data_IF_122498038286
#
_entry.id   IF_122498038286
#
_cell.length_a   1.000
_cell.length_b   1.000
_cell.length_c   1.000
_cell.angle_alpha   90.00
_cell.angle_beta   90.00
_cell.angle_gamma   90.00
#
_symmetry.space_group_name_H-M   'P 1'
#
loop_
_entity.id
_entity.type
_entity.pdbx_description
1 polymer ?
#
# COMPACT_ATOMS: atom_id res chain seq x y z
N UNK A 1 -62.77 7.88 -49.85
CA UNK A 1 -61.94 6.99 -48.89
C UNK A 1 -60.45 7.39 -48.51
N UNK A 2 -60.51 7.80 -47.33
CA UNK A 2 -59.16 8.38 -47.01
C UNK A 2 -58.22 7.37 -45.64
N UNK A 3 -57.23 7.39 -46.33
CA UNK A 3 -56.78 6.54 -45.54
C UNK A 3 -55.66 7.51 -45.16
N UNK A 4 -55.92 6.99 -43.44
CA UNK A 4 -55.27 8.03 -41.97
C UNK A 4 -53.96 6.91 -42.00
N UNK A 5 -53.15 7.89 -41.41
CA UNK A 5 -50.97 7.26 -41.55
C UNK A 5 -50.92 7.62 -39.91
N UNK A 6 -50.83 6.68 -39.54
CA UNK A 6 -50.94 6.69 -38.30
C UNK A 6 -49.45 6.46 -38.18
N UNK A 7 -48.42 7.57 -38.02
CA UNK A 7 -46.57 7.91 -37.29
C UNK A 7 -46.68 7.40 -35.64
N UNK A 8 -46.13 5.86 -35.53
CA UNK A 8 -45.75 6.03 -33.95
C UNK A 8 -44.67 6.52 -33.80
N UNK A 9 -44.56 7.10 -32.66
CA UNK A 9 -43.41 8.05 -32.39
C UNK A 9 -43.25 6.97 -31.14
N UNK A 10 -41.96 6.16 -31.05
CA UNK A 10 -41.30 5.91 -30.65
C UNK A 10 -40.69 6.15 -29.95
N UNK A 11 -40.82 6.78 -28.27
CA UNK A 11 -40.27 7.61 -27.21
C UNK A 11 -39.44 7.05 -26.56
N UNK A 12 -38.35 6.60 -26.58
CA UNK A 12 -37.12 5.83 -26.44
C UNK A 12 -36.89 6.40 -24.85
N UNK A 13 -37.48 6.35 -23.89
CA UNK A 13 -37.38 6.54 -22.12
C UNK A 13 -35.59 6.07 -21.53
N UNK A 14 -34.97 6.51 -21.85
CA UNK A 14 -32.84 6.50 -21.50
C UNK A 14 -33.28 6.66 -19.98
N UNK A 15 -33.04 5.58 -19.36
CA UNK A 15 -33.19 6.11 -17.80
C UNK A 15 -31.35 6.03 -17.43
N UNK A 16 -30.85 7.59 -17.32
CA UNK A 16 -29.56 7.87 -16.97
C UNK A 16 -29.74 6.98 -15.20
N UNK A 17 -29.29 5.57 -15.08
CA UNK A 17 -28.97 5.01 -13.25
C UNK A 17 -27.69 6.31 -13.37
N UNK A 18 -27.75 7.19 -12.15
CA UNK A 18 -26.37 8.08 -11.78
C UNK A 18 -25.90 7.17 -10.12
N UNK A 19 -25.12 6.46 -10.92
CA UNK A 19 -24.50 5.58 -9.59
C UNK A 19 -23.53 6.62 -8.92
N UNK A 20 -24.27 7.52 -8.11
CA UNK A 20 -24.08 8.22 -7.18
C UNK A 20 -22.56 7.22 -5.69
N UNK A 21 -21.83 7.09 -6.56
CA UNK A 21 -20.80 6.70 -5.20
C UNK A 21 -20.60 7.16 -4.12
N UNK A 22 -20.89 6.94 -3.20
CA UNK A 22 -21.20 7.49 -1.86
C UNK A 22 -19.45 7.39 -1.01
N UNK A 23 -18.67 8.71 -1.44
CA UNK A 23 -17.67 8.74 -0.63
C UNK A 23 -18.03 9.53 0.01
N UNK A 24 -17.65 9.19 1.14
CA UNK A 24 -17.83 9.50 2.67
C UNK A 24 -16.94 10.66 2.83
N UNK A 25 -17.14 11.69 3.06
CA UNK A 25 -16.72 12.61 3.67
C UNK A 25 -15.53 12.60 4.50
N UNK A 26 -14.28 12.46 4.60
CA UNK A 26 -12.69 12.26 5.28
C UNK A 26 -13.05 13.00 6.88
N UNK A 27 -13.37 13.96 6.57
CA UNK A 27 -13.97 15.21 7.51
C UNK A 27 -14.89 14.99 8.45
N UNK A 28 -15.72 14.12 7.83
CA UNK A 28 -16.75 13.38 8.89
C UNK A 28 -16.59 12.25 9.89
N UNK A 29 -15.44 11.51 9.65
CA UNK A 29 -14.85 10.84 10.24
C UNK A 29 -13.91 11.32 10.95
N UNK A 30 -13.09 12.51 11.12
CA UNK A 30 -12.71 12.78 12.36
C UNK A 30 -13.34 13.81 13.29
N UNK A 31 -14.85 13.79 12.64
CA UNK A 31 -15.53 14.47 13.87
C UNK A 31 -16.30 13.21 14.05
N UNK A 32 -15.94 11.82 14.59
CA UNK A 32 -16.36 11.00 15.65
C UNK A 32 -15.17 10.24 16.01
N UNK A 33 -14.07 11.08 16.24
CA UNK A 33 -12.87 10.78 16.38
C UNK A 33 -12.66 11.19 18.47
N UNK A 34 -12.88 10.51 19.11
CA UNK A 34 -12.63 10.94 20.64
C UNK A 34 -10.44 11.10 20.75
N UNK A 35 -10.38 12.24 20.85
CA UNK A 35 -8.58 12.46 21.23
C UNK A 35 -8.32 13.09 22.88
N UNK A 36 -7.21 12.70 22.88
CA UNK A 36 -6.83 12.83 24.56
C UNK A 36 -6.03 14.57 24.34
N UNK A 37 -6.55 14.66 25.61
CA UNK A 37 -5.62 16.12 25.86
C UNK A 37 -4.48 16.17 25.42
N UNK A 38 -3.83 17.30 24.44
CA UNK A 38 -2.72 17.65 24.22
C UNK A 38 -1.94 17.01 23.09
N UNK A 39 -3.17 16.02 22.15
CA UNK A 39 -3.28 15.52 20.80
C UNK A 39 -3.81 16.33 19.88
N UNK A 40 -3.65 16.57 18.66
CA UNK A 40 -4.20 16.80 17.25
C UNK A 40 -4.58 16.05 16.11
N UNK A 41 -5.16 15.65 15.57
CA UNK A 41 -5.65 14.77 14.38
C UNK A 41 -5.95 15.69 13.26
N UNK A 42 -4.89 15.54 11.89
CA UNK A 42 -5.09 15.91 10.93
C UNK A 42 -4.97 15.13 9.83
N UNK A 43 -6.01 15.41 8.74
CA UNK A 43 -5.78 14.36 7.05
C UNK A 43 -4.59 14.98 6.63
N UNK A 44 -3.10 13.79 6.58
CA UNK A 44 -1.67 14.47 6.14
C UNK A 44 -1.94 14.25 4.89
N UNK A 45 -2.34 12.96 4.20
CA UNK A 45 -2.42 12.55 2.62
C UNK A 45 -4.01 11.86 2.62
N UNK A 46 -4.51 12.55 1.40
CA UNK A 46 -5.30 11.39 0.40
C UNK A 46 -5.86 10.56 -0.65
N UNK A 47 -6.07 9.76 -0.47
CA UNK A 47 -6.23 8.84 -2.40
C UNK A 47 -5.37 7.58 -2.38
N UNK A 48 -4.70 7.48 -1.20
CA UNK A 48 -3.33 6.58 -1.03
C UNK A 48 -3.84 4.53 -1.34
N UNK A 49 -3.52 4.27 -1.95
CA UNK A 49 -4.28 2.90 -2.71
C UNK A 49 -3.98 1.86 -1.25
N UNK A 50 -4.76 1.49 -0.71
CA UNK A 50 -4.39 0.23 0.58
C UNK A 50 -3.23 0.66 1.53
N UNK A 51 -3.52 1.52 2.07
CA UNK A 51 -1.81 1.97 2.68
C UNK A 51 -1.86 0.99 3.78
N UNK A 52 -0.62 0.68 4.28
CA UNK A 52 -0.20 0.08 5.13
C UNK A 52 0.78 0.44 6.62
N UNK A 53 2.33 -0.04 6.22
CA UNK A 53 3.26 0.51 6.93
C UNK A 53 4.05 2.10 6.27
N UNK A 54 4.24 2.67 6.99
CA UNK A 54 4.86 4.31 6.87
C UNK A 54 6.37 4.37 7.45
N UNK A 55 7.55 5.16 6.51
CA UNK A 55 8.16 5.27 7.27
C UNK A 55 8.67 6.57 6.80
N UNK A 56 9.15 7.30 7.68
CA UNK A 56 9.98 8.75 7.81
C UNK A 56 11.46 9.20 7.16
N UNK A 57 11.73 9.50 6.23
CA UNK A 57 13.26 9.97 5.89
C UNK A 57 13.54 10.99 6.85
N UNK A 58 15.30 11.64 6.96
CA UNK A 58 16.04 12.21 7.31
C UNK A 58 15.52 13.73 6.84
N UNK A 59 14.63 13.63 5.82
CA UNK A 59 14.67 15.24 5.07
C UNK A 59 12.99 15.31 4.90
N UNK A 60 12.38 14.22 5.88
CA UNK A 60 10.82 14.81 6.34
C UNK A 60 9.97 13.90 5.07
N UNK A 61 10.38 13.58 4.15
CA UNK A 61 9.59 12.41 3.49
C UNK A 61 8.86 11.35 3.91
N UNK A 62 7.58 11.10 3.75
CA UNK A 62 6.70 10.25 4.51
C UNK A 62 6.93 9.20 3.18
N UNK A 63 7.04 7.72 3.69
CA UNK A 63 7.29 6.67 2.69
C UNK A 63 5.93 5.88 3.03
N UNK A 64 4.85 5.18 1.96
CA UNK A 64 3.77 4.17 2.25
C UNK A 64 4.13 3.47 1.63
N UNK A 65 4.01 2.09 2.27
CA UNK A 65 3.57 0.90 1.58
C UNK A 65 2.38 1.04 0.92
N UNK A 66 1.73 0.04 0.03
CA UNK A 66 0.71 -0.67 -0.38
C UNK A 66 0.60 -2.12 -0.88
N UNK A 67 -0.66 -2.77 0.08
CA UNK A 67 -0.67 -3.84 -0.39
C UNK A 67 -1.18 -4.09 -0.87
N UNK A 68 -2.46 -3.69 -1.30
CA UNK A 68 -3.34 -4.46 -2.74
C UNK A 68 -2.88 -3.48 -4.02
N UNK A 69 -2.50 -2.30 -3.73
CA UNK A 69 -2.17 -1.20 -4.53
C UNK A 69 -0.49 -1.35 -5.21
N UNK A 70 0.01 -2.35 -4.91
CA UNK A 70 1.48 -2.91 -5.45
C UNK A 70 2.32 -1.62 -5.85
N UNK A 71 2.17 -0.11 -4.77
CA UNK A 71 2.91 0.73 -5.17
C UNK A 71 3.93 1.12 -3.82
N UNK A 72 5.16 1.59 -3.82
CA UNK A 72 5.33 2.54 -2.70
C UNK A 72 5.38 4.32 -3.26
N UNK A 73 4.40 4.82 -2.71
CA UNK A 73 4.73 6.15 -2.37
C UNK A 73 4.98 7.26 -1.53
N UNK A 74 5.97 8.38 -1.69
CA UNK A 74 6.65 8.90 -1.06
C UNK A 74 5.19 10.74 -1.09
N UNK A 75 5.49 11.00 -0.20
CA UNK A 75 4.87 12.24 0.63
C UNK A 75 5.53 13.07 1.33
N UNK A 76 5.47 14.71 0.31
CA UNK A 76 6.60 15.61 0.72
C UNK A 76 5.34 16.50 1.85
N UNK A 77 6.62 17.04 2.69
CA UNK A 77 5.88 18.20 3.57
C UNK A 77 4.57 18.99 3.38
N UNK A 78 4.46 19.32 1.76
CA UNK A 78 3.01 19.91 1.25
C UNK A 78 2.38 18.74 1.17
N UNK A 79 2.45 17.68 1.08
CA UNK A 79 1.75 16.58 0.56
C UNK A 79 1.43 15.75 -0.80
N UNK A 80 2.64 16.39 -1.06
CA UNK A 80 2.51 15.89 -2.81
C UNK A 80 2.94 14.74 -2.83
N UNK A 81 2.11 13.95 -3.81
CA UNK A 81 2.59 12.50 -3.57
C UNK A 81 3.05 12.11 -4.63
N UNK A 82 4.28 11.27 -5.04
CA UNK A 82 4.96 10.95 -5.73
C UNK A 82 4.91 9.15 -5.71
N UNK A 83 4.62 8.28 -6.67
CA UNK A 83 5.04 6.67 -7.00
C UNK A 83 6.63 6.87 -7.04
N UNK A 84 6.75 6.20 -6.15
CA UNK A 84 8.56 5.84 -6.39
C UNK A 84 9.40 4.22 -7.05
N UNK A 85 7.88 3.52 -6.28
CA UNK A 85 7.93 1.63 -7.09
C UNK A 85 6.49 1.65 -7.54
N UNK A 86 6.41 0.52 -8.43
CA UNK A 86 5.10 0.13 -9.17
C UNK A 86 5.49 -1.37 -9.51
N UNK A 87 4.27 -2.07 -9.38
CA UNK A 87 4.24 -3.29 -10.07
C UNK A 87 4.57 -4.54 -9.33
N UNK A 88 4.08 -3.95 -7.83
CA UNK A 88 5.52 -5.08 -6.85
C UNK A 88 4.11 -6.01 -6.24
N UNK A 89 4.17 -6.67 -5.39
CA UNK A 89 3.57 -8.05 -5.00
C UNK A 89 3.57 -8.06 -3.50
N UNK A 90 2.12 -7.16 -2.99
CA UNK A 90 1.71 -6.91 -1.41
C UNK A 90 2.64 -6.27 -0.47
N UNK A 91 3.48 -4.80 -1.57
CA UNK A 91 4.47 -4.01 -0.91
C UNK A 91 4.04 -3.23 0.24
N UNK A 92 3.56 -3.99 1.32
CA UNK A 92 3.50 -3.37 2.50
C UNK A 92 4.34 -3.00 3.07
N UNK A 93 5.41 -3.87 3.51
CA UNK A 93 6.53 -2.78 4.74
C UNK A 93 7.60 -1.70 3.52
N UNK A 94 7.78 -0.79 4.45
CA UNK A 94 8.94 0.36 4.00
C UNK A 94 9.66 0.45 5.54
N UNK A 95 10.67 1.19 5.50
CA UNK A 95 11.91 1.35 6.12
C UNK A 95 12.82 2.49 5.35
N UNK A 96 13.20 3.09 5.87
CA UNK A 96 14.46 4.45 5.61
C UNK A 96 15.68 4.23 6.74
N UNK A 97 16.81 4.02 6.11
CA UNK A 97 17.91 3.40 7.10
C UNK A 97 19.04 4.12 6.48
N UNK A 98 19.71 5.41 7.04
CA UNK A 98 20.63 5.87 6.27
C UNK A 98 20.83 6.24 4.69
N UNK A 99 19.69 7.06 4.65
CA UNK A 99 19.69 7.50 2.78
C UNK A 99 18.99 6.78 1.90
N UNK A 100 18.91 5.62 2.10
CA UNK A 100 18.38 4.67 1.44
C UNK A 100 16.74 4.02 1.76
N UNK A 101 16.23 3.62 0.77
CA UNK A 101 14.62 3.17 1.30
C UNK A 101 14.71 2.00 1.15
N UNK A 102 14.04 1.41 1.98
CA UNK A 102 14.19 -0.47 1.59
C UNK A 102 12.69 -0.65 1.62
N UNK A 103 12.18 -1.62 1.26
CA UNK A 103 10.51 -2.12 1.34
C UNK A 103 10.53 -3.42 0.68
N UNK A 104 9.23 -4.25 1.26
CA UNK A 104 9.38 -5.74 1.14
C UNK A 104 8.14 -5.68 -0.36
N UNK A 105 8.34 -7.06 -0.60
CA UNK A 105 7.13 -7.51 -1.50
C UNK A 105 7.08 -9.30 -0.47
N UNK A 106 6.43 -9.71 -1.38
CA UNK A 106 5.59 -11.35 -0.79
C UNK A 106 6.93 -11.92 -0.24
N UNK A 107 7.98 -12.52 -1.43
CA UNK A 107 8.85 -13.30 -1.20
C UNK A 107 10.98 -12.20 -1.21
N UNK A 108 10.36 -10.62 -1.72
CA UNK A 108 11.69 -10.11 -1.36
C UNK A 108 11.75 -8.91 -0.67
N UNK A 109 13.02 -8.46 -0.59
CA UNK A 109 13.24 -7.26 -0.10
C UNK A 109 13.96 -6.55 -0.89
N UNK A 110 13.59 -5.26 -1.10
CA UNK A 110 13.87 -3.95 -2.02
C UNK A 110 15.00 -3.24 -1.44
N UNK A 111 15.69 -2.45 -2.28
CA UNK A 111 16.00 -1.01 -1.75
C UNK A 111 16.38 -0.08 -2.87
N UNK A 112 16.02 1.35 -2.51
CA UNK A 112 16.48 2.15 -3.25
C UNK A 112 17.29 3.20 -2.63
N UNK A 113 18.16 3.44 -3.45
CA UNK A 113 19.67 4.17 -2.67
C UNK A 113 19.68 5.99 -2.81
N UNK A 114 19.95 6.32 -2.16
CA UNK A 114 20.17 8.08 -2.12
C UNK A 114 18.40 8.57 -2.27
N UNK A 115 17.42 8.41 -1.90
CA UNK A 115 15.96 8.26 -1.92
C UNK A 115 15.74 10.08 -2.10
N UNK A 116 16.13 10.69 -0.98
CA UNK A 116 16.27 11.69 -0.41
C UNK A 116 17.36 13.09 -1.63
N UNK A 117 17.84 12.51 -1.86
CA UNK A 117 18.78 12.96 -2.99
C UNK A 117 17.93 13.30 -4.17
N UNK A 118 17.65 12.13 -4.38
CA UNK A 118 16.64 11.71 -6.17
C UNK A 118 15.23 12.54 -5.87
N UNK A 119 14.86 12.66 -4.57
CA UNK A 119 13.67 13.66 -4.57
C UNK A 119 13.72 14.88 -4.58
N UNK A 120 14.81 15.59 -3.64
CA UNK A 120 14.75 16.68 -3.49
C UNK A 120 15.50 17.46 -4.81
N UNK A 121 16.11 16.66 -6.10
CA UNK A 121 16.71 17.14 -7.02
C UNK A 121 15.56 17.22 -8.16
N UNK A 122 14.41 16.55 -7.78
CA UNK A 122 13.22 15.89 -8.94
C UNK A 122 13.76 15.32 -9.89
N UNK A 123 14.99 14.30 -9.48
CA UNK A 123 15.21 13.57 -10.58
C UNK A 123 14.62 12.52 -10.46
N UNK A 124 15.21 11.39 -11.52
CA UNK A 124 14.49 10.53 -11.87
C UNK A 124 14.42 9.15 -10.55
N UNK A 125 13.68 8.24 -9.75
CA UNK A 125 14.03 7.64 -8.66
C UNK A 125 15.11 6.56 -9.51
N UNK A 126 15.80 6.46 -8.64
CA UNK A 126 16.97 5.14 -8.92
C UNK A 126 16.20 4.19 -8.73
N UNK A 127 16.61 2.61 -9.91
CA UNK A 127 16.01 1.69 -9.90
C UNK A 127 16.67 0.83 -8.92
N UNK A 128 15.50 0.19 -8.64
CA UNK A 128 15.43 -0.87 -7.11
C UNK A 128 16.35 -1.42 -7.22
N UNK A 129 17.49 -1.82 -6.22
CA UNK A 129 18.25 -2.77 -6.20
C UNK A 129 17.72 -3.96 -5.22
N UNK A 130 17.84 -5.29 -5.56
CA UNK A 130 17.54 -6.68 -4.73
C UNK A 130 18.54 -6.95 -4.12
N UNK A 131 17.74 -6.77 -2.66
CA UNK A 131 18.86 -7.30 -1.16
C UNK A 131 18.52 -8.64 -1.03
N UNK A 132 17.58 -9.16 -1.17
CA UNK A 132 17.13 -10.51 -1.05
C UNK A 132 15.78 -10.82 -1.77
N UNK A 133 15.59 -12.19 -2.46
CA UNK A 133 14.55 -12.93 -2.51
C UNK A 133 14.03 -14.30 -1.96
N UNK A 134 14.95 -14.30 -1.07
CA UNK A 134 14.76 -15.89 -0.54
C UNK A 134 14.03 -15.97 0.88
N UNK A 135 13.16 -15.07 0.79
CA UNK A 135 11.43 -15.01 2.07
C UNK A 135 10.57 -16.06 1.32
N UNK A 136 9.71 -16.46 2.21
CA UNK A 136 8.92 -17.35 1.99
C UNK A 136 7.47 -16.78 0.73
N UNK A 137 7.31 -17.23 -0.14
CA UNK A 137 6.45 -16.91 -1.14
C UNK A 137 4.75 -16.92 -0.70
N UNK A 138 3.95 -17.45 0.12
CA UNK A 138 3.40 -17.60 0.74
C UNK A 138 2.33 -16.45 0.37
N UNK A 139 1.15 -16.14 -0.25
CA UNK A 139 0.60 -14.81 0.22
C UNK A 139 -0.45 -14.83 0.98
N UNK A 140 -0.76 -16.04 1.70
CA UNK A 140 -1.40 -15.85 2.88
C UNK A 140 -0.52 -15.46 3.95
N UNK A 141 -0.91 -14.45 4.73
CA UNK A 141 -0.29 -14.12 6.18
C UNK A 141 1.08 -13.11 5.26
N UNK A 142 1.22 -13.55 4.17
CA UNK A 142 2.77 -13.03 3.47
C UNK A 142 3.05 -11.69 3.57
N UNK A 143 2.35 -10.59 3.57
CA UNK A 143 2.87 -9.17 3.83
C UNK A 143 3.41 -9.05 5.05
N UNK A 144 4.71 -8.21 5.21
CA UNK A 144 5.92 -8.26 5.89
C UNK A 144 6.03 -6.67 6.24
N UNK A 145 6.08 -6.53 7.72
CA UNK A 145 6.47 -5.13 7.98
C UNK A 145 8.00 -5.60 8.40
N UNK A 146 8.51 -4.15 7.95
CA UNK A 146 10.01 -4.50 7.91
C UNK A 146 10.74 -3.00 8.76
N UNK A 147 12.05 -2.89 9.39
CA UNK A 147 12.28 -2.13 9.71
C UNK A 147 13.79 -2.54 10.88
N UNK A 148 14.80 -1.43 10.49
CA UNK A 148 16.01 -1.55 11.75
C UNK A 148 16.10 -1.43 12.93
N UNK A 149 16.87 -2.29 13.72
CA UNK A 149 17.32 -3.01 14.61
C UNK A 149 17.71 -1.51 15.21
N UNK A 150 18.21 -1.37 16.27
CA UNK A 150 19.56 -1.08 17.27
C UNK A 150 20.89 -1.76 16.52
N UNK A 151 20.87 -3.13 16.11
CA UNK A 151 22.25 -3.41 15.81
C UNK A 151 22.35 -3.11 14.61
N UNK A 152 21.51 -2.62 14.11
CA UNK A 152 21.68 -1.91 12.23
C UNK A 152 20.98 -3.00 11.55
N UNK A 153 20.41 -4.34 11.82
CA UNK A 153 20.06 -5.00 11.10
C UNK A 153 18.61 -5.32 10.75
N UNK A 154 18.36 -5.38 9.39
CA UNK A 154 16.90 -5.17 8.80
C UNK A 154 16.24 -6.72 9.53
N UNK A 155 15.18 -6.02 10.15
CA UNK A 155 14.20 -7.09 10.83
C UNK A 155 13.45 -7.11 9.95
N UNK A 156 12.73 -8.45 9.70
CA UNK A 156 11.80 -9.18 8.46
C UNK A 156 11.15 -10.74 9.14
N UNK A 157 9.76 -9.72 9.77
CA UNK A 157 8.72 -10.66 10.25
C UNK A 157 8.33 -11.60 8.91
N UNK A 158 7.99 -12.99 9.56
CA UNK A 158 7.11 -13.85 8.36
C UNK A 158 6.36 -14.68 9.36
N UNK A 159 4.58 -14.46 8.43
CA UNK A 159 3.62 -15.12 9.17
C UNK A 159 3.33 -16.31 8.93
N UNK A 160 2.87 -17.04 9.96
CA UNK A 160 2.63 -18.26 9.88
C UNK A 160 1.42 -18.59 8.61
N UNK A 161 1.46 -19.86 7.93
CA UNK A 161 0.83 -19.66 7.00
C UNK A 161 -0.39 -20.03 7.02
N UNK A 162 -0.80 -19.97 8.20
CA UNK A 162 -2.29 -20.43 8.61
C UNK A 162 -2.68 -19.91 10.03
N UNK A 163 -3.78 -19.43 10.33
CA UNK A 163 -4.29 -19.39 11.84
C UNK A 163 -3.94 -20.08 13.27
N UNK A 164 -3.86 -21.57 12.59
CA UNK A 164 -3.93 -21.82 13.73
C UNK A 164 -3.35 -23.56 12.99
N UNK A 165 -2.00 -23.48 12.86
CA UNK A 165 -1.07 -24.34 12.40
C UNK A 165 -0.81 -25.61 13.79
N UNK A 166 -1.03 -26.63 13.49
CA UNK A 166 -0.71 -27.85 14.39
C UNK A 166 0.51 -28.95 13.58
N UNK A 167 1.51 -28.80 14.00
CA UNK A 167 3.10 -29.12 13.34
C UNK A 167 2.68 -30.46 13.20
N UNK A 168 1.68 -31.59 13.77
CA UNK A 168 1.54 -33.27 13.37
C UNK A 168 0.54 -32.96 11.97
N UNK A 169 0.19 -31.93 11.36
CA UNK A 169 -0.59 -31.53 9.90
C UNK A 169 0.23 -31.46 8.68
N UNK A 170 1.37 -31.10 9.04
CA UNK A 170 2.81 -30.41 8.32
C UNK A 170 2.41 -31.23 6.93
N UNK A 171 2.63 -32.36 7.58
CA UNK A 171 2.47 -33.74 5.67
C UNK A 171 1.34 -32.92 5.09
N UNK A 172 0.30 -33.17 5.69
CA UNK A 172 -1.40 -32.64 5.33
C UNK A 172 -1.21 -31.29 4.44
N UNK A 173 -0.56 -30.61 4.57
CA UNK A 173 -1.02 -29.22 4.16
C UNK A 173 0.56 -28.71 3.20
N UNK A 174 1.21 -29.38 3.32
CA UNK A 174 2.35 -29.14 2.31
C UNK A 174 3.56 -27.76 3.10
N UNK A 175 3.12 -27.66 5.15
CA UNK A 175 4.04 -26.81 5.37
C UNK A 175 5.40 -27.06 5.39
N UNK A 176 6.45 -25.98 5.44
CA UNK A 176 7.94 -26.04 5.15
C UNK A 176 8.16 -25.72 6.47
N UNK A 177 8.95 -26.81 7.03
CA UNK A 177 9.43 -26.48 8.37
C UNK A 177 10.30 -25.18 9.23
N UNK A 178 10.52 -24.40 7.82
CA UNK A 178 11.23 -23.29 7.53
C UNK A 178 10.76 -21.77 8.32
N UNK A 179 9.55 -22.40 8.59
CA UNK A 179 8.74 -21.07 9.05
C UNK A 179 8.51 -21.52 10.99
N UNK A 180 8.78 -22.87 11.60
CA UNK A 180 8.51 -22.88 12.78
C UNK A 180 9.62 -22.19 13.63
#
# INVERSE_FOLDING_TARGET
MNKANYKFFFFSLVIFLLSSSIHSNPLTILDNLEIDEGFEIEIFAENINTPRQIAESAAGNIFVGSRNGGIITSIDENGNQRIIANNLSNATGVTYHRGDLYFSEVDSIWMIKDIDKALANSQDIPQKILVTNNLPSDTWHGWKWIGFGPDEKLYVPVGAPCNICNPSLEKEYGFDKRYA
#
